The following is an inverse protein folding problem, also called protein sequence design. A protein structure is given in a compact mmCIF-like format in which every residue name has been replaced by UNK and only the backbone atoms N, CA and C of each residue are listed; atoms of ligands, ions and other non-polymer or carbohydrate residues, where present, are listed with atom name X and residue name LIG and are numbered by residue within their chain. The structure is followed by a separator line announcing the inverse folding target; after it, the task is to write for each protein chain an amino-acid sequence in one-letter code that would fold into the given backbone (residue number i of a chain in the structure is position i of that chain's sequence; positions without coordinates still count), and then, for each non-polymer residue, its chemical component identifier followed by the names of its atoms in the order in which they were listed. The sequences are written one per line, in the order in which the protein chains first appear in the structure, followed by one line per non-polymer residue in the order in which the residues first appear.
data_IF_932701834683
#
_entry.id   IF_932701834683
#
_cell.length_a   1.000
_cell.length_b   1.000
_cell.length_c   1.000
_cell.angle_alpha   90.00
_cell.angle_beta   90.00
_cell.angle_gamma   90.00
#
_symmetry.space_group_name_H-M   'P 1'
#
loop_
_entity.id
_entity.type
_entity.pdbx_description
1 polymer ?
2 non-polymer ?
3 non-polymer ?
4 water ?
#
# COMPACT_ATOMS: atom_id res chain seq x y z
N UNK A 4 -12.06 12.95 -18.91
CA UNK A 4 -11.86 13.81 -20.12
C UNK A 4 -10.86 13.21 -21.11
N UNK A 5 -9.91 12.44 -20.60
CA UNK A 5 -8.88 11.79 -21.42
C UNK A 5 -9.27 10.32 -21.68
N UNK A 6 -8.82 9.79 -22.82
CA UNK A 6 -9.23 8.46 -23.30
C UNK A 6 -8.09 7.43 -23.29
N UNK A 7 -6.85 7.91 -23.21
CA UNK A 7 -5.69 7.04 -23.11
C UNK A 7 -5.53 6.53 -21.67
N UNK A 8 -5.07 5.30 -21.51
CA UNK A 8 -4.71 4.80 -20.18
C UNK A 8 -3.43 5.49 -19.74
N UNK A 9 -3.48 6.14 -18.58
CA UNK A 9 -2.29 6.77 -18.02
C UNK A 9 -1.61 5.83 -17.02
N UNK A 10 -0.49 5.27 -17.44
CA UNK A 10 0.26 4.32 -16.61
C UNK A 10 1.54 4.95 -16.07
N UNK A 11 1.87 4.64 -14.83
CA UNK A 11 3.15 5.02 -14.26
C UNK A 11 4.11 3.85 -14.43
N UNK A 12 5.37 4.17 -14.75
CA UNK A 12 6.46 3.20 -14.75
C UNK A 12 7.53 3.75 -13.82
N UNK A 13 7.79 3.02 -12.73
CA UNK A 13 8.72 3.47 -11.70
C UNK A 13 9.39 2.30 -10.97
N UNK A 14 10.64 2.51 -10.58
CA UNK A 14 11.35 1.62 -9.67
C UNK A 14 11.69 2.40 -8.40
N UNK A 15 11.37 1.84 -7.24
CA UNK A 15 11.71 2.49 -5.96
C UNK A 15 12.17 1.51 -4.89
N UNK A 16 12.84 2.05 -3.88
CA UNK A 16 13.32 1.26 -2.75
C UNK A 16 12.31 1.27 -1.60
N UNK A 17 12.68 0.68 -0.47
CA UNK A 17 11.75 0.52 0.65
C UNK A 17 11.38 1.84 1.38
N UNK A 18 12.10 2.91 1.08
CA UNK A 18 11.75 4.25 1.58
C UNK A 18 11.30 5.20 0.46
N UNK A 19 10.95 4.64 -0.69
CA UNK A 19 10.43 5.38 -1.87
C UNK A 19 11.48 6.17 -2.64
N UNK A 20 12.76 5.95 -2.35
CA UNK A 20 13.85 6.60 -3.09
C UNK A 20 13.82 6.14 -4.55
N UNK A 21 13.92 7.10 -5.47
CA UNK A 21 14.03 6.79 -6.90
C UNK A 21 15.31 7.39 -7.51
N UNK A 22 15.94 8.32 -6.79
CA UNK A 22 17.09 9.04 -7.33
C UNK A 22 18.08 9.62 -6.35
N UNK A 23 19.32 9.75 -6.82
CA UNK A 23 20.41 10.31 -6.04
C UNK A 23 21.34 11.07 -6.99
N UNK A 24 21.61 12.34 -6.65
CA UNK A 24 22.45 13.21 -7.48
C UNK A 24 22.04 13.18 -8.96
N UNK A 25 20.73 13.28 -9.21
CA UNK A 25 20.19 13.29 -10.58
C UNK A 25 20.49 12.03 -11.40
N UNK A 26 20.65 10.92 -10.69
CA UNK A 26 20.90 9.62 -11.29
C UNK A 26 20.16 8.51 -10.56
N UNK A 27 20.21 7.32 -11.13
CA UNK A 27 19.68 6.10 -10.54
C UNK A 27 20.68 5.61 -9.50
N UNK A 28 20.19 5.25 -8.28
CA UNK A 28 21.08 4.77 -7.21
C UNK A 28 21.50 3.31 -7.32
N UNK A 29 20.97 2.58 -8.29
CA UNK A 29 21.27 1.16 -8.45
C UNK A 29 21.50 0.79 -9.90
N UNK A 30 22.29 -0.26 -10.11
CA UNK A 30 22.45 -0.84 -11.43
C UNK A 30 21.70 -2.18 -11.45
N UNK A 31 20.65 -2.26 -12.27
CA UNK A 31 19.83 -3.46 -12.40
C UNK A 31 19.45 -3.65 -13.87
N UNK A 32 20.36 -4.22 -14.68
CA UNK A 32 20.09 -4.43 -16.12
C UNK A 32 18.82 -5.23 -16.40
N UNK A 33 18.54 -6.23 -15.57
CA UNK A 33 17.36 -7.08 -15.77
C UNK A 33 16.05 -6.29 -15.60
N UNK A 34 16.07 -5.33 -14.67
CA UNK A 34 14.94 -4.44 -14.43
C UNK A 34 14.71 -3.52 -15.62
N UNK A 35 15.80 -3.01 -16.20
CA UNK A 35 15.75 -2.21 -17.44
C UNK A 35 15.13 -3.01 -18.58
N UNK A 36 15.48 -4.29 -18.64
CA UNK A 36 14.99 -5.22 -19.67
C UNK A 36 13.46 -5.37 -19.56
N UNK A 37 12.96 -5.57 -18.34
CA UNK A 37 11.51 -5.60 -18.10
C UNK A 37 10.81 -4.29 -18.47
N UNK A 38 11.47 -3.17 -18.18
CA UNK A 38 10.95 -1.85 -18.53
C UNK A 38 10.81 -1.66 -20.04
N UNK A 39 11.82 -2.06 -20.82
CA UNK A 39 11.80 -1.89 -22.28
C UNK A 39 10.72 -2.77 -22.89
N UNK A 40 10.66 -4.01 -22.43
CA UNK A 40 9.64 -4.97 -22.90
C UNK A 40 8.21 -4.45 -22.68
N UNK A 41 7.96 -3.90 -21.49
CA UNK A 41 6.62 -3.46 -21.11
C UNK A 41 6.19 -2.16 -21.81
N UNK A 42 7.14 -1.27 -22.06
CA UNK A 42 6.82 0.07 -22.56
C UNK A 42 6.89 0.17 -24.07
N UNK A 43 7.47 -0.85 -24.69
CA UNK A 43 7.70 -0.84 -26.12
C UNK A 43 6.42 -0.61 -26.95
N UNK A 44 6.53 0.29 -27.92
CA UNK A 44 5.40 0.68 -28.79
C UNK A 44 4.48 1.71 -28.16
N UNK A 45 4.89 2.29 -27.04
CA UNK A 45 4.04 3.23 -26.28
C UNK A 45 4.82 4.49 -25.89
N UNK A 46 4.14 5.66 -25.90
CA UNK A 46 4.78 6.91 -25.53
C UNK A 46 5.39 6.91 -24.13
N UNK A 47 6.56 7.54 -24.01
CA UNK A 47 7.21 7.80 -22.74
C UNK A 47 7.08 9.27 -22.38
N UNK A 48 6.54 9.55 -21.20
CA UNK A 48 6.45 10.93 -20.69
C UNK A 48 7.51 11.14 -19.63
N UNK A 49 8.49 11.99 -19.91
CA UNK A 49 9.62 12.20 -19.02
C UNK A 49 9.83 13.66 -18.66
N UNK A 50 10.21 13.91 -17.41
CA UNK A 50 10.57 15.27 -16.99
C UNK A 50 11.86 15.71 -17.66
N UNK A 51 12.02 17.01 -17.86
CA UNK A 51 13.22 17.55 -18.53
C UNK A 51 14.51 17.03 -17.89
N UNK A 52 14.61 17.08 -16.56
CA UNK A 52 15.78 16.59 -15.84
C UNK A 52 16.00 15.10 -16.08
N UNK A 53 14.98 14.29 -15.84
CA UNK A 53 15.06 12.87 -16.18
C UNK A 53 15.69 12.69 -17.56
N UNK A 54 15.15 13.35 -18.59
CA UNK A 54 15.60 13.11 -19.96
C UNK A 54 17.07 13.42 -20.20
N UNK A 55 17.55 14.53 -19.66
CA UNK A 55 18.90 15.01 -19.94
C UNK A 55 19.97 14.10 -19.34
N UNK A 56 19.59 13.36 -18.30
CA UNK A 56 20.47 12.32 -17.74
C UNK A 56 20.62 11.15 -18.74
N UNK A 57 19.60 10.96 -19.59
CA UNK A 57 19.66 9.96 -20.65
C UNK A 57 20.43 10.52 -21.85
N UNK A 58 19.96 11.64 -22.39
CA UNK A 58 20.64 12.36 -23.46
C UNK A 58 20.27 11.95 -24.87
N UNK A 59 19.55 10.84 -25.01
CA UNK A 59 19.12 10.38 -26.33
C UNK A 59 17.75 9.72 -26.31
N UNK A 60 17.01 9.79 -27.43
CA UNK A 60 15.71 9.16 -27.50
C UNK A 60 15.79 7.65 -27.32
N UNK A 61 14.84 7.09 -26.61
CA UNK A 61 14.70 5.66 -26.52
C UNK A 61 13.89 5.15 -27.73
N UNK A 62 14.47 4.19 -28.49
CA UNK A 62 13.91 3.77 -29.78
C UNK A 62 12.58 3.03 -29.63
N UNK A 63 11.76 3.07 -30.69
CA UNK A 63 10.51 2.32 -30.75
C UNK A 63 9.33 2.92 -30.00
N UNK A 64 9.53 4.13 -29.47
CA UNK A 64 8.50 4.83 -28.66
C UNK A 64 8.56 6.32 -28.94
N UNK A 65 7.42 7.00 -28.81
CA UNK A 65 7.40 8.47 -28.80
C UNK A 65 8.00 8.98 -27.49
N UNK A 66 9.04 9.80 -27.57
CA UNK A 66 9.63 10.41 -26.38
C UNK A 66 9.10 11.82 -26.20
N UNK A 67 8.38 12.04 -25.11
CA UNK A 67 7.79 13.34 -24.84
C UNK A 67 8.39 13.92 -23.57
N UNK A 68 9.02 15.08 -23.72
CA UNK A 68 9.70 15.76 -22.63
C UNK A 68 8.85 16.90 -22.08
N UNK A 69 8.67 16.92 -20.77
CA UNK A 69 7.84 17.93 -20.08
C UNK A 69 8.72 18.98 -19.43
N UNK A 70 8.55 20.23 -19.87
CA UNK A 70 9.35 21.35 -19.43
C UNK A 70 8.49 22.63 -19.43
N UNK A 71 8.90 23.62 -18.63
CA UNK A 71 8.23 24.92 -18.66
C UNK A 71 8.83 25.82 -19.71
N UNK A 72 10.00 25.42 -20.23
CA UNK A 72 10.76 26.18 -21.22
C UNK A 72 10.07 26.16 -22.58
N UNK A 73 9.58 27.32 -23.02
CA UNK A 73 8.81 27.43 -24.26
C UNK A 73 9.67 27.39 -25.54
N UNK A 74 10.99 27.49 -25.38
CA UNK A 74 11.92 27.39 -26.50
C UNK A 74 12.78 26.15 -26.49
N UNK A 75 12.42 25.18 -25.64
CA UNK A 75 13.17 23.92 -25.51
C UNK A 75 12.90 22.98 -26.70
N UNK A 76 13.97 22.45 -27.28
CA UNK A 76 13.90 21.53 -28.41
C UNK A 76 15.00 20.46 -28.33
N UNK A 77 14.66 19.24 -28.71
CA UNK A 77 15.61 18.13 -28.82
C UNK A 77 15.20 17.27 -30.02
N UNK A 78 16.17 16.95 -30.90
CA UNK A 78 15.89 16.15 -32.10
C UNK A 78 15.44 14.72 -31.75
N UNK A 79 14.37 14.27 -32.41
CA UNK A 79 13.84 12.92 -32.19
C UNK A 79 12.96 12.81 -30.96
N UNK A 80 12.59 13.97 -30.40
CA UNK A 80 11.75 14.06 -29.21
C UNK A 80 10.67 15.12 -29.39
N UNK A 81 9.51 14.88 -28.79
CA UNK A 81 8.43 15.86 -28.75
C UNK A 81 8.46 16.59 -27.39
N UNK A 82 7.97 17.83 -27.38
CA UNK A 82 8.04 18.67 -26.18
C UNK A 82 6.64 19.12 -25.73
N UNK A 83 6.30 18.86 -24.48
CA UNK A 83 5.04 19.34 -23.90
C UNK A 83 5.34 20.22 -22.69
N UNK A 84 4.43 21.15 -22.40
CA UNK A 84 4.67 22.11 -21.33
C UNK A 84 3.63 22.03 -20.20
N UNK A 85 2.72 21.07 -20.32
CA UNK A 85 1.64 20.90 -19.35
C UNK A 85 1.03 19.51 -19.44
N UNK A 86 0.23 19.15 -18.44
CA UNK A 86 -0.54 17.91 -18.48
C UNK A 86 -1.43 17.88 -19.72
N UNK A 87 -2.17 18.97 -19.94
CA UNK A 87 -3.13 19.06 -21.03
C UNK A 87 -2.48 18.92 -22.41
N UNK A 88 -1.30 19.51 -22.59
CA UNK A 88 -0.58 19.42 -23.86
C UNK A 88 -0.16 17.98 -24.14
N UNK A 89 0.26 17.27 -23.10
CA UNK A 89 0.57 15.84 -23.20
C UNK A 89 -0.68 15.08 -23.64
N UNK A 90 -1.82 15.39 -23.00
CA UNK A 90 -3.10 14.76 -23.34
C UNK A 90 -3.50 15.04 -24.81
N UNK A 91 -3.35 16.29 -25.23
CA UNK A 91 -3.55 16.64 -26.64
C UNK A 91 -2.64 15.83 -27.57
N UNK A 92 -1.35 15.76 -27.24
CA UNK A 92 -0.37 15.02 -28.04
C UNK A 92 -0.64 13.52 -28.07
N UNK A 93 -1.31 13.02 -27.04
CA UNK A 93 -1.57 11.59 -26.90
C UNK A 93 -3.05 11.21 -26.98
N UNK A 94 -3.88 12.12 -27.50
CA UNK A 94 -5.34 11.90 -27.53
C UNK A 94 -5.77 10.56 -28.16
N UNK A 95 -5.05 10.10 -29.20
CA UNK A 95 -5.37 8.84 -29.88
C UNK A 95 -4.60 7.62 -29.38
N UNK A 96 -3.71 7.80 -28.40
CA UNK A 96 -2.90 6.69 -27.92
C UNK A 96 -3.74 5.74 -27.05
N UNK A 97 -3.38 4.47 -27.03
CA UNK A 97 -4.10 3.55 -26.14
C UNK A 97 -3.60 3.67 -24.70
N UNK A 98 -2.27 3.72 -24.54
CA UNK A 98 -1.66 3.77 -23.22
C UNK A 98 -0.37 4.59 -23.26
N UNK A 99 -0.22 5.50 -22.32
CA UNK A 99 1.02 6.26 -22.18
C UNK A 99 1.68 5.92 -20.86
N UNK A 100 3.02 5.94 -20.84
CA UNK A 100 3.79 5.66 -19.63
C UNK A 100 4.47 6.91 -19.05
N UNK A 101 4.03 7.30 -17.87
CA UNK A 101 4.69 8.35 -17.09
C UNK A 101 5.93 7.72 -16.48
N UNK A 102 7.08 8.27 -16.87
CA UNK A 102 8.36 7.59 -16.80
C UNK A 102 9.35 8.27 -15.85
N UNK A 103 8.90 9.33 -15.15
CA UNK A 103 9.71 10.01 -14.15
C UNK A 103 10.35 11.32 -14.61
N UNK A 104 10.99 12.06 -13.69
CA UNK A 104 11.13 11.69 -12.29
C UNK A 104 10.00 12.18 -11.40
N UNK A 105 10.33 12.49 -10.15
CA UNK A 105 9.36 12.84 -9.11
C UNK A 105 8.42 14.00 -9.44
N UNK A 106 8.96 15.10 -9.94
CA UNK A 106 8.14 16.28 -10.27
C UNK A 106 7.05 15.92 -11.29
N UNK A 107 7.43 15.09 -12.27
CA UNK A 107 6.52 14.62 -13.30
C UNK A 107 5.56 13.54 -12.80
N UNK A 108 6.00 12.72 -11.84
CA UNK A 108 5.09 11.78 -11.17
C UNK A 108 4.04 12.54 -10.37
N UNK A 109 4.45 13.54 -9.60
CA UNK A 109 3.52 14.40 -8.88
C UNK A 109 2.51 15.02 -9.82
N UNK A 110 3.00 15.54 -10.95
CA UNK A 110 2.17 16.27 -11.90
C UNK A 110 1.03 15.41 -12.44
N UNK A 111 1.33 14.17 -12.78
CA UNK A 111 0.35 13.29 -13.40
C UNK A 111 -0.37 12.37 -12.40
N UNK A 112 -0.04 12.49 -11.11
CA UNK A 112 -0.62 11.66 -10.04
C UNK A 112 -2.16 11.63 -9.97
N UNK A 113 -2.85 12.80 -10.10
CA UNK A 113 -4.32 12.75 -10.12
C UNK A 113 -4.97 11.95 -11.25
N UNK A 114 -4.19 11.56 -12.26
CA UNK A 114 -4.76 10.94 -13.48
C UNK A 114 -4.36 9.49 -13.73
N UNK A 115 -3.60 8.89 -12.82
CA UNK A 115 -3.04 7.55 -13.04
C UNK A 115 -4.11 6.44 -12.91
N UNK A 116 -4.10 5.51 -13.88
CA UNK A 116 -5.08 4.41 -13.97
C UNK A 116 -4.41 3.08 -13.64
N UNK A 117 -3.11 2.99 -13.96
CA UNK A 117 -2.36 1.75 -13.81
C UNK A 117 -0.95 2.07 -13.29
N UNK A 118 -0.46 1.24 -12.39
CA UNK A 118 0.83 1.46 -11.76
C UNK A 118 1.76 0.26 -11.94
N UNK A 119 2.82 0.44 -12.73
CA UNK A 119 3.84 -0.58 -12.90
C UNK A 119 5.02 -0.19 -12.03
N UNK A 120 5.13 -0.82 -10.86
CA UNK A 120 6.10 -0.41 -9.86
C UNK A 120 7.04 -1.53 -9.43
N UNK A 121 8.33 -1.30 -9.59
CA UNK A 121 9.33 -2.23 -9.08
C UNK A 121 9.75 -1.82 -7.66
N UNK A 122 9.63 -2.75 -6.73
CA UNK A 122 10.00 -2.52 -5.34
C UNK A 122 11.29 -3.24 -4.98
N UNK A 123 12.30 -2.45 -4.65
CA UNK A 123 13.64 -2.95 -4.37
C UNK A 123 13.84 -3.03 -2.87
N UNK A 124 14.26 -4.19 -2.41
CA UNK A 124 14.31 -4.52 -1.00
C UNK A 124 15.67 -4.16 -0.41
N UNK A 125 15.90 -2.86 -0.32
CA UNK A 125 17.18 -2.28 0.07
C UNK A 125 16.92 -0.83 0.39
N UNK A 126 17.68 -0.26 1.33
CA UNK A 126 17.54 1.14 1.69
C UNK A 126 18.70 1.98 1.14
N UNK A 127 18.47 2.63 0.01
CA UNK A 127 19.49 3.44 -0.63
C UNK A 127 19.57 4.86 -0.06
N UNK A 128 20.75 5.44 -0.17
CA UNK A 128 20.92 6.87 0.02
C UNK A 128 20.24 7.54 -1.17
N UNK A 129 19.34 8.46 -0.90
CA UNK A 129 18.66 9.17 -1.98
C UNK A 129 18.22 10.57 -1.64
N UNK A 130 17.91 11.33 -2.69
CA UNK A 130 17.41 12.69 -2.53
C UNK A 130 16.06 12.91 -3.24
N UNK A 131 15.66 11.94 -4.07
CA UNK A 131 14.44 12.04 -4.90
C UNK A 131 13.49 10.87 -4.63
N UNK A 132 12.21 11.17 -4.46
CA UNK A 132 11.25 10.21 -3.91
C UNK A 132 9.99 10.04 -4.76
N UNK A 133 9.46 8.82 -4.78
CA UNK A 133 8.17 8.57 -5.41
C UNK A 133 7.07 8.99 -4.44
N UNK A 134 6.12 9.84 -4.89
CA UNK A 134 5.03 10.32 -4.03
C UNK A 134 4.21 9.21 -3.36
N UNK A 135 3.71 9.52 -2.16
CA UNK A 135 2.77 8.65 -1.46
C UNK A 135 1.50 8.50 -2.31
N UNK A 136 0.91 7.32 -2.27
CA UNK A 136 -0.35 7.07 -2.97
C UNK A 136 -1.36 6.37 -2.07
N UNK A 137 -2.59 6.88 -2.11
CA UNK A 137 -3.73 6.22 -1.50
C UNK A 137 -4.17 5.11 -2.46
N UNK A 138 -4.03 3.86 -2.02
CA UNK A 138 -4.34 2.71 -2.87
C UNK A 138 -5.76 2.17 -2.73
N UNK A 139 -6.61 2.89 -1.99
CA UNK A 139 -8.03 2.56 -1.91
C UNK A 139 -8.60 2.59 -3.33
N UNK A 140 -9.35 1.55 -3.68
CA UNK A 140 -9.87 1.34 -5.04
C UNK A 140 -8.81 0.93 -6.07
N UNK A 141 -7.67 0.45 -5.59
CA UNK A 141 -6.67 -0.15 -6.45
C UNK A 141 -6.49 -1.61 -6.11
N UNK A 142 -6.26 -2.44 -7.13
CA UNK A 142 -6.05 -3.86 -6.94
C UNK A 142 -4.77 -4.28 -7.62
N UNK A 143 -3.97 -5.09 -6.91
CA UNK A 143 -2.78 -5.68 -7.48
C UNK A 143 -3.22 -6.76 -8.46
N UNK A 144 -2.74 -6.68 -9.69
CA UNK A 144 -3.12 -7.64 -10.73
C UNK A 144 -1.94 -8.44 -11.24
N UNK A 145 -0.74 -8.10 -10.78
CA UNK A 145 0.47 -8.83 -11.14
C UNK A 145 1.58 -8.61 -10.12
N UNK A 146 2.25 -9.70 -9.74
CA UNK A 146 3.42 -9.65 -8.88
C UNK A 146 4.37 -10.83 -9.19
N UNK A 147 5.66 -10.54 -9.32
CA UNK A 147 6.66 -11.56 -9.63
C UNK A 147 8.04 -11.12 -9.14
N UNK A 148 8.80 -12.08 -8.61
CA UNK A 148 10.17 -11.80 -8.17
C UNK A 148 11.08 -11.47 -9.36
N UNK A 149 11.88 -10.43 -9.21
CA UNK A 149 12.86 -10.07 -10.24
C UNK A 149 14.05 -10.99 -10.17
N UNK A 150 14.87 -10.99 -11.22
CA UNK A 150 16.07 -11.81 -11.28
C UNK A 150 17.19 -11.24 -10.38
N UNK A 151 17.56 -12.00 -9.36
CA UNK A 151 18.72 -11.66 -8.54
C UNK A 151 19.88 -12.58 -8.91
N UNK A 152 20.98 -11.97 -9.34
CA UNK A 152 22.19 -12.71 -9.71
C UNK A 152 23.42 -11.81 -9.56
N UNK A 153 24.57 -12.28 -10.04
CA UNK A 153 25.81 -11.51 -9.99
C UNK A 153 25.75 -10.18 -10.76
N UNK A 154 24.88 -10.13 -11.76
CA UNK A 154 24.68 -8.91 -12.56
C UNK A 154 23.59 -7.99 -11.97
N UNK A 155 22.73 -8.55 -11.13
CA UNK A 155 21.63 -7.80 -10.50
C UNK A 155 21.60 -8.08 -8.99
N UNK A 156 22.40 -7.31 -8.23
CA UNK A 156 22.79 -7.69 -6.87
C UNK A 156 21.78 -7.43 -5.75
N UNK A 157 20.55 -7.03 -6.08
CA UNK A 157 19.52 -6.77 -5.06
C UNK A 157 18.30 -7.66 -5.23
N UNK A 158 17.51 -7.78 -4.16
CA UNK A 158 16.20 -8.44 -4.22
C UNK A 158 15.14 -7.41 -4.57
N UNK A 159 14.31 -7.73 -5.56
CA UNK A 159 13.28 -6.81 -6.02
C UNK A 159 12.09 -7.54 -6.63
N UNK A 160 10.91 -6.91 -6.60
CA UNK A 160 9.70 -7.52 -7.14
C UNK A 160 9.03 -6.54 -8.10
N UNK A 161 8.48 -7.08 -9.19
CA UNK A 161 7.65 -6.33 -10.11
C UNK A 161 6.22 -6.37 -9.60
N UNK A 162 5.59 -5.20 -9.46
CA UNK A 162 4.18 -5.09 -9.07
C UNK A 162 3.39 -4.31 -10.12
N UNK A 163 2.14 -4.72 -10.33
CA UNK A 163 1.22 -3.95 -11.16
C UNK A 163 -0.10 -3.76 -10.43
N UNK A 164 -0.54 -2.51 -10.32
CA UNK A 164 -1.81 -2.17 -9.71
C UNK A 164 -2.73 -1.47 -10.71
N UNK A 165 -4.02 -1.80 -10.65
CA UNK A 165 -5.03 -1.17 -11.51
C UNK A 165 -6.11 -0.48 -10.70
N UNK A 166 -6.43 0.75 -11.08
CA UNK A 166 -7.51 1.52 -10.47
C UNK A 166 -8.86 0.86 -10.79
N UNK A 167 -9.75 0.81 -9.81
CA UNK A 167 -11.06 0.20 -10.02
C UNK A 167 -12.11 1.20 -10.51
N UNK A 168 -12.04 2.44 -10.05
CA UNK A 168 -12.92 3.53 -10.49
C UNK A 168 -14.34 3.40 -9.92
N UNK B 4 -25.00 6.92 15.29
CA UNK B 4 -24.80 7.94 16.37
C UNK B 4 -23.31 8.28 16.53
N UNK B 5 -22.47 7.26 16.52
CA UNK B 5 -21.02 7.44 16.46
C UNK B 5 -20.58 7.96 15.09
N UNK B 6 -19.47 8.69 15.05
CA UNK B 6 -19.06 9.32 13.81
C UNK B 6 -17.64 8.99 13.35
N UNK B 7 -16.88 8.31 14.22
CA UNK B 7 -15.59 7.76 13.83
C UNK B 7 -15.82 6.54 12.93
N UNK B 8 -14.88 6.32 12.00
CA UNK B 8 -14.90 5.11 11.19
C UNK B 8 -14.44 3.98 12.08
N UNK B 9 -15.26 2.93 12.19
CA UNK B 9 -14.93 1.74 12.96
C UNK B 9 -14.33 0.69 12.03
N UNK B 10 -13.00 0.52 12.09
CA UNK B 10 -12.34 -0.46 11.24
C UNK B 10 -11.84 -1.65 12.04
N UNK B 11 -11.94 -2.83 11.44
CA UNK B 11 -11.35 -4.04 12.00
C UNK B 11 -9.95 -4.24 11.41
N UNK B 12 -9.01 -4.62 12.27
CA UNK B 12 -7.68 -5.04 11.85
C UNK B 12 -7.47 -6.48 12.35
N UNK B 13 -7.42 -7.43 11.42
CA UNK B 13 -7.24 -8.84 11.77
C UNK B 13 -6.39 -9.60 10.74
N UNK B 14 -5.69 -10.63 11.21
CA UNK B 14 -5.08 -11.66 10.38
C UNK B 14 -5.70 -13.01 10.73
N UNK B 15 -6.11 -13.76 9.70
CA UNK B 15 -6.71 -15.07 9.91
C UNK B 15 -6.32 -16.07 8.83
N UNK B 16 -6.49 -17.35 9.14
CA UNK B 16 -6.16 -18.44 8.21
C UNK B 16 -7.39 -18.90 7.45
N UNK B 17 -7.25 -19.94 6.64
CA UNK B 17 -8.35 -20.37 5.77
C UNK B 17 -9.58 -20.96 6.49
N UNK B 18 -9.45 -21.24 7.78
CA UNK B 18 -10.58 -21.66 8.62
C UNK B 18 -10.94 -20.62 9.68
N UNK B 19 -10.50 -19.39 9.45
CA UNK B 19 -10.77 -18.22 10.32
C UNK B 19 -10.06 -18.23 11.68
N UNK B 20 -9.12 -19.14 11.87
CA UNK B 20 -8.28 -19.17 13.07
C UNK B 20 -7.53 -17.85 13.22
N UNK B 21 -7.57 -17.29 14.43
CA UNK B 21 -6.76 -16.12 14.76
C UNK B 21 -5.82 -16.37 15.95
N UNK B 22 -6.09 -17.43 16.72
CA UNK B 22 -5.32 -17.68 17.93
C UNK B 22 -5.20 -19.12 18.39
N UNK B 23 -4.11 -19.40 19.10
CA UNK B 23 -3.88 -20.70 19.72
C UNK B 23 -3.19 -20.50 21.06
N UNK B 24 -3.79 -21.09 22.11
CA UNK B 24 -3.26 -20.97 23.48
C UNK B 24 -2.91 -19.51 23.83
N UNK B 25 -3.86 -18.61 23.56
CA UNK B 25 -3.74 -17.18 23.90
C UNK B 25 -2.53 -16.50 23.24
N UNK B 26 -2.16 -17.00 22.07
CA UNK B 26 -1.05 -16.45 21.28
C UNK B 26 -1.38 -16.49 19.80
N UNK B 27 -0.54 -15.83 19.01
CA UNK B 27 -0.59 -15.95 17.55
C UNK B 27 0.03 -17.27 17.12
N UNK B 28 -0.64 -18.00 16.22
CA UNK B 28 -0.12 -19.28 15.72
C UNK B 28 0.98 -19.18 14.66
N UNK B 29 1.30 -17.96 14.23
CA UNK B 29 2.29 -17.77 13.17
C UNK B 29 3.20 -16.60 13.47
N UNK B 30 4.40 -16.64 12.90
CA UNK B 30 5.33 -15.54 12.99
C UNK B 30 5.50 -14.97 11.59
N UNK B 31 5.04 -13.73 11.43
CA UNK B 31 5.07 -13.01 10.16
C UNK B 31 5.44 -11.54 10.40
N UNK B 32 6.76 -11.25 10.56
CA UNK B 32 7.22 -9.88 10.78
C UNK B 32 6.75 -8.87 9.72
N UNK B 33 6.65 -9.30 8.47
CA UNK B 33 6.26 -8.40 7.40
C UNK B 33 4.80 -7.96 7.54
N UNK B 34 3.96 -8.88 8.03
CA UNK B 34 2.55 -8.61 8.26
C UNK B 34 2.40 -7.61 9.38
N UNK B 35 3.27 -7.75 10.39
CA UNK B 35 3.28 -6.88 11.55
C UNK B 35 3.64 -5.46 11.14
N UNK B 36 4.59 -5.38 10.22
CA UNK B 36 5.07 -4.10 9.67
C UNK B 36 3.96 -3.40 8.88
N UNK B 37 3.20 -4.16 8.08
CA UNK B 37 2.01 -3.61 7.42
C UNK B 37 0.95 -3.11 8.41
N UNK B 38 0.77 -3.86 9.49
CA UNK B 38 -0.17 -3.49 10.55
C UNK B 38 0.21 -2.19 11.26
N UNK B 39 1.51 -2.01 11.55
CA UNK B 39 2.00 -0.80 12.22
C UNK B 39 1.82 0.41 11.30
N UNK B 40 2.19 0.27 10.04
CA UNK B 40 2.07 1.36 9.08
C UNK B 40 0.62 1.83 8.92
N UNK B 41 -0.31 0.87 8.77
CA UNK B 41 -1.72 1.15 8.57
C UNK B 41 -2.41 1.80 9.79
N UNK B 42 -2.00 1.40 10.99
CA UNK B 42 -2.70 1.79 12.21
C UNK B 42 -2.09 3.01 12.89
N UNK B 43 -0.89 3.40 12.45
CA UNK B 43 -0.16 4.51 13.07
C UNK B 43 -0.96 5.80 13.11
N UNK B 44 -0.98 6.43 14.29
CA UNK B 44 -1.71 7.67 14.50
C UNK B 44 -3.19 7.48 14.82
N UNK B 45 -3.60 6.22 14.99
CA UNK B 45 -5.02 5.89 15.25
C UNK B 45 -5.21 5.00 16.47
N UNK B 46 -6.31 5.20 17.23
CA UNK B 46 -6.57 4.37 18.41
C UNK B 46 -6.64 2.88 18.11
N UNK B 47 -6.09 2.08 19.02
CA UNK B 47 -6.21 0.63 18.99
C UNK B 47 -7.17 0.16 20.07
N UNK B 48 -8.21 -0.56 19.68
CA UNK B 48 -9.17 -1.11 20.63
C UNK B 48 -8.89 -2.60 20.78
N UNK B 49 -8.45 -3.00 21.97
CA UNK B 49 -8.14 -4.43 22.17
C UNK B 49 -8.75 -5.01 23.43
N UNK B 50 -9.07 -6.31 23.37
CA UNK B 50 -9.62 -7.02 24.51
C UNK B 50 -8.57 -7.22 25.58
N UNK B 51 -9.01 -7.32 26.83
CA UNK B 51 -8.07 -7.45 27.96
C UNK B 51 -7.09 -8.60 27.73
N UNK B 52 -7.59 -9.75 27.31
CA UNK B 52 -6.75 -10.92 27.04
C UNK B 52 -5.72 -10.63 25.97
N UNK B 53 -6.17 -10.14 24.81
CA UNK B 53 -5.25 -9.71 23.76
C UNK B 53 -4.13 -8.83 24.33
N UNK B 54 -4.51 -7.79 25.08
CA UNK B 54 -3.53 -6.83 25.56
C UNK B 54 -2.45 -7.42 26.47
N UNK B 55 -2.86 -8.26 27.43
CA UNK B 55 -1.91 -8.81 28.41
C UNK B 55 -0.87 -9.75 27.78
N UNK B 56 -1.19 -10.32 26.62
CA UNK B 56 -0.24 -11.12 25.86
C UNK B 56 0.85 -10.22 25.27
N UNK B 57 0.52 -8.95 25.06
CA UNK B 57 1.50 -7.95 24.60
C UNK B 57 2.28 -7.41 25.81
N UNK B 58 1.56 -6.86 26.79
CA UNK B 58 2.15 -6.42 28.05
C UNK B 58 2.63 -4.98 28.07
N UNK B 59 2.65 -4.34 26.92
CA UNK B 59 3.24 -3.00 26.78
C UNK B 59 2.40 -2.19 25.80
N UNK B 60 2.24 -0.87 26.04
CA UNK B 60 1.56 -0.02 25.07
C UNK B 60 2.30 0.00 23.73
N UNK B 61 1.53 0.02 22.64
CA UNK B 61 2.09 0.20 21.31
C UNK B 61 2.22 1.70 21.05
N UNK B 62 3.45 2.17 20.74
CA UNK B 62 3.75 3.60 20.58
C UNK B 62 3.02 4.27 19.42
N UNK B 63 2.81 5.58 19.52
CA UNK B 63 2.23 6.38 18.45
C UNK B 63 0.73 6.24 18.25
N UNK B 64 0.05 5.59 19.21
CA UNK B 64 -1.38 5.30 19.12
C UNK B 64 -2.01 5.29 20.50
N UNK B 65 -3.27 5.73 20.62
CA UNK B 65 -4.04 5.54 21.85
C UNK B 65 -4.35 4.05 22.02
N UNK B 66 -3.93 3.46 23.14
CA UNK B 66 -4.21 2.07 23.45
C UNK B 66 -5.39 1.98 24.39
N UNK B 67 -6.50 1.41 23.92
CA UNK B 67 -7.71 1.33 24.72
C UNK B 67 -8.05 -0.13 24.97
N UNK B 68 -8.11 -0.49 26.24
CA UNK B 68 -8.34 -1.88 26.64
C UNK B 68 -9.77 -2.06 27.14
N UNK B 69 -10.43 -3.09 26.59
CA UNK B 69 -11.81 -3.38 26.90
C UNK B 69 -11.92 -4.55 27.88
N UNK B 70 -12.51 -4.27 29.04
CA UNK B 70 -12.63 -5.21 30.13
C UNK B 70 -13.90 -4.93 30.94
N UNK B 71 -14.43 -5.96 31.61
CA UNK B 71 -15.59 -5.80 32.48
C UNK B 71 -15.16 -5.39 33.89
N UNK B 72 -13.87 -5.48 34.17
CA UNK B 72 -13.28 -5.16 35.47
C UNK B 72 -13.24 -3.64 35.70
N UNK B 73 -14.05 -3.17 36.64
CA UNK B 73 -14.19 -1.73 36.90
C UNK B 73 -13.02 -1.11 37.68
N UNK B 74 -12.10 -1.95 38.17
CA UNK B 74 -10.89 -1.48 38.85
C UNK B 74 -9.60 -1.77 38.10
N UNK B 75 -9.73 -2.18 36.83
CA UNK B 75 -8.58 -2.48 35.97
C UNK B 75 -7.87 -1.20 35.50
N UNK B 76 -6.55 -1.17 35.68
CA UNK B 76 -5.71 -0.03 35.28
C UNK B 76 -4.34 -0.51 34.78
N UNK B 77 -3.84 0.14 33.72
CA UNK B 77 -2.46 -0.07 33.25
C UNK B 77 -1.89 1.23 32.71
N UNK B 78 -0.67 1.55 33.13
CA UNK B 78 0.00 2.81 32.77
C UNK B 78 0.24 2.93 31.26
N UNK B 79 -0.10 4.09 30.70
CA UNK B 79 0.06 4.38 29.28
C UNK B 79 -1.05 3.83 28.41
N UNK B 80 -2.13 3.37 29.06
CA UNK B 80 -3.29 2.84 28.35
C UNK B 80 -4.58 3.38 28.97
N UNK B 81 -5.60 3.55 28.14
CA UNK B 81 -6.93 3.88 28.64
C UNK B 81 -7.80 2.63 28.70
N UNK B 82 -8.80 2.67 29.57
CA UNK B 82 -9.65 1.50 29.80
C UNK B 82 -11.12 1.83 29.54
N UNK B 83 -11.78 0.98 28.76
CA UNK B 83 -13.20 1.09 28.51
C UNK B 83 -13.89 -0.20 28.96
N UNK B 84 -15.18 -0.10 29.26
CA UNK B 84 -15.90 -1.25 29.82
C UNK B 84 -17.07 -1.69 28.95
N UNK B 85 -17.22 -1.02 27.79
CA UNK B 85 -18.35 -1.26 26.89
C UNK B 85 -18.13 -0.62 25.53
N UNK B 86 -18.98 -0.97 24.57
CA UNK B 86 -18.95 -0.35 23.26
C UNK B 86 -19.11 1.18 23.39
N UNK B 87 -20.13 1.58 24.16
CA UNK B 87 -20.47 2.99 24.29
C UNK B 87 -19.37 3.85 24.92
N UNK B 88 -18.69 3.30 25.93
CA UNK B 88 -17.56 4.02 26.55
C UNK B 88 -16.44 4.23 25.55
N UNK B 89 -16.18 3.21 24.73
CA UNK B 89 -15.18 3.31 23.67
C UNK B 89 -15.59 4.43 22.70
N UNK B 90 -16.87 4.44 22.32
CA UNK B 90 -17.41 5.49 21.45
C UNK B 90 -17.29 6.88 22.06
N UNK B 91 -17.55 7.00 23.36
CA UNK B 91 -17.32 8.25 24.09
C UNK B 91 -15.85 8.66 24.05
N UNK B 92 -14.95 7.73 24.38
CA UNK B 92 -13.50 7.98 24.36
C UNK B 92 -12.99 8.38 22.98
N UNK B 93 -13.67 7.91 21.94
CA UNK B 93 -13.23 8.12 20.55
C UNK B 93 -14.19 9.01 19.74
N UNK B 94 -15.07 9.70 20.45
CA UNK B 94 -16.02 10.66 19.89
C UNK B 94 -15.47 11.46 18.71
N UNK B 95 -14.29 12.05 18.91
CA UNK B 95 -13.72 12.97 17.93
C UNK B 95 -12.66 12.35 17.00
N UNK B 96 -12.48 11.04 17.10
CA UNK B 96 -11.48 10.35 16.31
C UNK B 96 -11.96 10.18 14.87
N UNK B 97 -11.02 10.13 13.94
CA UNK B 97 -11.31 9.94 12.53
C UNK B 97 -11.67 8.49 12.27
N UNK B 98 -10.78 7.60 12.68
CA UNK B 98 -10.91 6.17 12.46
C UNK B 98 -10.27 5.46 13.63
N UNK B 99 -10.95 4.44 14.14
CA UNK B 99 -10.39 3.59 15.19
C UNK B 99 -10.25 2.15 14.67
N UNK B 100 -9.27 1.43 15.19
CA UNK B 100 -8.99 0.06 14.76
C UNK B 100 -9.32 -0.97 15.84
N UNK B 101 -10.36 -1.77 15.59
CA UNK B 101 -10.69 -2.90 16.44
C UNK B 101 -9.66 -3.98 16.14
N UNK B 102 -8.94 -4.36 17.18
CA UNK B 102 -7.61 -4.94 17.05
C UNK B 102 -7.57 -6.35 17.66
N UNK B 103 -8.72 -6.85 18.11
CA UNK B 103 -8.84 -8.22 18.63
C UNK B 103 -8.83 -8.34 20.14
N UNK B 104 -9.06 -9.54 20.67
CA UNK B 104 -9.28 -10.76 19.90
C UNK B 104 -10.75 -11.03 19.57
N UNK B 105 -11.11 -12.30 19.47
CA UNK B 105 -12.46 -12.71 19.03
C UNK B 105 -13.60 -12.04 19.79
N UNK B 106 -13.55 -12.08 21.12
CA UNK B 106 -14.63 -11.55 21.95
C UNK B 106 -14.91 -10.08 21.64
N UNK B 107 -13.83 -9.34 21.43
CA UNK B 107 -13.91 -7.92 21.09
C UNK B 107 -14.34 -7.71 19.62
N UNK B 108 -13.96 -8.61 18.71
CA UNK B 108 -14.49 -8.57 17.34
C UNK B 108 -16.01 -8.78 17.35
N UNK B 109 -16.47 -9.83 18.04
CA UNK B 109 -17.92 -10.08 18.21
C UNK B 109 -18.62 -8.83 18.73
N UNK B 110 -18.06 -8.24 19.78
CA UNK B 110 -18.62 -7.07 20.44
C UNK B 110 -18.85 -5.90 19.50
N UNK B 111 -17.89 -5.65 18.62
CA UNK B 111 -17.94 -4.47 17.75
C UNK B 111 -18.47 -4.78 16.36
N UNK B 112 -18.84 -6.04 16.13
CA UNK B 112 -19.28 -6.52 14.81
C UNK B 112 -20.47 -5.75 14.21
N UNK B 113 -21.50 -5.43 15.02
CA UNK B 113 -22.62 -4.68 14.43
C UNK B 113 -22.27 -3.27 13.91
N UNK B 114 -21.08 -2.77 14.22
CA UNK B 114 -20.72 -1.37 13.88
C UNK B 114 -19.58 -1.18 12.87
N UNK B 115 -19.04 -2.27 12.31
CA UNK B 115 -17.88 -2.18 11.43
C UNK B 115 -18.21 -1.50 10.11
N UNK B 116 -17.36 -0.55 9.70
CA UNK B 116 -17.51 0.16 8.42
C UNK B 116 -16.46 -0.30 7.41
N UNK B 117 -15.29 -0.70 7.90
CA UNK B 117 -14.17 -1.10 7.05
C UNK B 117 -13.44 -2.29 7.65
N UNK B 118 -12.98 -3.19 6.79
CA UNK B 118 -12.34 -4.42 7.22
C UNK B 118 -10.95 -4.61 6.60
N UNK B 119 -9.91 -4.49 7.42
CA UNK B 119 -8.52 -4.71 6.99
C UNK B 119 -8.16 -6.12 7.43
N UNK B 120 -8.22 -7.05 6.49
CA UNK B 120 -8.12 -8.46 6.80
C UNK B 120 -6.95 -9.13 6.04
N UNK B 121 -6.03 -9.73 6.78
CA UNK B 121 -4.96 -10.54 6.17
C UNK B 121 -5.40 -11.99 6.13
N UNK B 122 -5.38 -12.59 4.93
CA UNK B 122 -5.77 -13.98 4.73
C UNK B 122 -4.55 -14.84 4.50
N UNK B 123 -4.33 -15.79 5.40
CA UNK B 123 -3.15 -16.64 5.33
C UNK B 123 -3.57 -18.00 4.78
N UNK B 124 -2.86 -18.45 3.75
CA UNK B 124 -3.23 -19.64 2.99
C UNK B 124 -2.56 -20.86 3.60
N UNK B 125 -3.03 -21.20 4.80
CA UNK B 125 -2.52 -22.31 5.59
C UNK B 125 -3.60 -22.66 6.60
N UNK B 126 -3.64 -23.93 7.02
CA UNK B 126 -4.59 -24.37 8.04
C UNK B 126 -3.91 -24.64 9.38
N UNK B 127 -3.92 -23.63 10.24
CA UNK B 127 -3.29 -23.74 11.56
C UNK B 127 -4.17 -24.48 12.57
N UNK B 128 -3.53 -25.12 13.53
CA UNK B 128 -4.22 -25.61 14.70
C UNK B 128 -4.58 -24.35 15.50
N UNK B 129 -5.85 -24.23 15.88
CA UNK B 129 -6.30 -23.04 16.60
C UNK B 129 -7.45 -23.29 17.54
N UNK B 130 -7.71 -22.33 18.42
CA UNK B 130 -8.83 -22.42 19.35
C UNK B 130 -9.66 -21.12 19.35
N UNK B 131 -9.17 -20.10 18.66
CA UNK B 131 -9.84 -18.81 18.62
C UNK B 131 -10.06 -18.34 17.19
N UNK B 132 -11.28 -17.85 16.92
CA UNK B 132 -11.71 -17.63 15.53
C UNK B 132 -12.24 -16.23 15.28
N UNK B 133 -12.06 -15.76 14.04
CA UNK B 133 -12.69 -14.54 13.57
C UNK B 133 -14.14 -14.85 13.16
N UNK B 134 -15.11 -14.11 13.71
CA UNK B 134 -16.54 -14.38 13.45
C UNK B 134 -16.92 -14.31 11.97
N UNK B 135 -17.91 -15.12 11.58
CA UNK B 135 -18.48 -15.09 10.24
C UNK B 135 -19.05 -13.71 9.95
N UNK B 136 -18.94 -13.25 8.71
CA UNK B 136 -19.52 -11.99 8.31
C UNK B 136 -20.31 -12.11 7.02
N UNK B 137 -21.50 -11.50 7.02
CA UNK B 137 -22.29 -11.34 5.80
C UNK B 137 -21.66 -10.17 5.05
N UNK B 138 -21.10 -10.48 3.88
CA UNK B 138 -20.40 -9.48 3.05
C UNK B 138 -21.28 -8.73 2.04
N UNK B 139 -22.59 -9.02 2.01
CA UNK B 139 -23.51 -8.27 1.14
C UNK B 139 -23.45 -6.81 1.59
N UNK B 140 -23.39 -5.90 0.62
CA UNK B 140 -23.17 -4.48 0.90
C UNK B 140 -21.69 -4.14 1.20
N UNK B 141 -20.80 -5.10 1.01
CA UNK B 141 -19.36 -4.89 1.17
C UNK B 141 -18.64 -4.98 -0.17
N UNK B 142 -17.67 -4.09 -0.38
CA UNK B 142 -16.91 -4.01 -1.62
C UNK B 142 -15.45 -4.16 -1.25
N UNK B 143 -14.74 -5.04 -1.96
CA UNK B 143 -13.28 -5.11 -1.83
C UNK B 143 -12.67 -3.89 -2.52
N UNK B 144 -11.90 -3.12 -1.76
CA UNK B 144 -11.31 -1.89 -2.29
C UNK B 144 -9.80 -1.97 -2.44
N UNK B 145 -9.20 -3.07 -1.96
CA UNK B 145 -7.76 -3.27 -2.05
C UNK B 145 -7.38 -4.72 -1.78
N UNK B 146 -6.49 -5.24 -2.61
CA UNK B 146 -5.89 -6.56 -2.42
C UNK B 146 -4.44 -6.56 -2.96
N UNK B 147 -3.53 -7.15 -2.19
CA UNK B 147 -2.16 -7.38 -2.67
C UNK B 147 -1.52 -8.54 -1.93
N UNK B 148 -0.61 -9.22 -2.62
CA UNK B 148 0.10 -10.35 -2.05
C UNK B 148 1.06 -9.85 -0.99
N UNK B 149 1.11 -10.56 0.15
CA UNK B 149 2.09 -10.28 1.17
C UNK B 149 3.45 -10.84 0.78
N UNK B 150 4.49 -10.42 1.50
CA UNK B 150 5.84 -10.86 1.24
C UNK B 150 6.07 -12.27 1.81
N UNK B 151 6.33 -13.23 0.92
CA UNK B 151 6.75 -14.57 1.31
C UNK B 151 8.25 -14.73 1.08
N UNK B 152 8.98 -15.02 2.15
CA UNK B 152 10.43 -15.27 2.08
C UNK B 152 10.86 -16.16 3.26
N UNK B 153 12.16 -16.31 3.47
CA UNK B 153 12.67 -17.13 4.56
C UNK B 153 12.28 -16.60 5.97
N UNK B 154 11.96 -15.32 6.07
CA UNK B 154 11.55 -14.71 7.34
C UNK B 154 10.03 -14.74 7.50
N UNK B 155 9.33 -14.95 6.39
CA UNK B 155 7.87 -14.97 6.36
C UNK B 155 7.39 -16.19 5.58
N UNK B 156 7.29 -17.34 6.26
CA UNK B 156 7.22 -18.64 5.60
C UNK B 156 5.85 -19.11 5.06
N UNK B 157 4.85 -18.23 5.02
CA UNK B 157 3.54 -18.61 4.45
C UNK B 157 3.12 -17.72 3.28
N UNK B 158 2.15 -18.18 2.49
CA UNK B 158 1.49 -17.32 1.51
C UNK B 158 0.31 -16.63 2.17
N UNK B 159 0.19 -15.32 1.93
CA UNK B 159 -0.88 -14.51 2.52
C UNK B 159 -1.18 -13.26 1.70
N UNK B 160 -2.41 -12.77 1.82
CA UNK B 160 -2.86 -11.60 1.04
C UNK B 160 -3.47 -10.56 1.96
N UNK B 161 -3.18 -9.29 1.71
CA UNK B 161 -3.84 -8.20 2.40
C UNK B 161 -5.13 -7.87 1.66
N UNK B 162 -6.25 -7.85 2.37
CA UNK B 162 -7.54 -7.49 1.79
C UNK B 162 -8.16 -6.34 2.57
N UNK B 163 -8.80 -5.42 1.86
CA UNK B 163 -9.57 -4.36 2.50
C UNK B 163 -10.98 -4.31 1.92
N UNK B 164 -11.99 -4.29 2.79
CA UNK B 164 -13.38 -4.19 2.38
C UNK B 164 -14.04 -2.99 3.03
N UNK B 165 -14.90 -2.32 2.28
CA UNK B 165 -15.66 -1.17 2.77
C UNK B 165 -17.15 -1.46 2.67
N UNK B 166 -17.88 -1.13 3.73
CA UNK B 166 -19.35 -1.24 3.71
C UNK B 166 -19.94 -0.14 2.82
N UNK B 167 -20.98 -0.50 2.07
CA UNK B 167 -21.63 0.43 1.14
C UNK B 167 -22.71 1.30 1.81
N UNK B 168 -23.45 0.70 2.73
CA UNK B 168 -24.46 1.40 3.55
C UNK B 168 -25.73 1.76 2.75
#
# INVERSE_FOLDING_TARGET
HHHHHHMRVSFMVAMDENRVIGKDNNLPWRLPSELQYVKKTTMGHPLIMGRKNYEAIGRPLPGRRNIIVTRNEGYHVEGCEVAHSVEEVFELCKNEEEIFIFGGAQIYDLFLPYVDKLYITKIHHAFEGDTFFPEMDMTNWKEVFVEKGLTDEKNPYTYYYHVYEKQQ
HHHHHHMRVSFMVAMDENRVIGKDNNLPWRLPSELQYVKKTTMGHPLIMGRKNYEAIGRPLPGRRNIIVTRNEGYHVEGCEVAHSVEEVFELCKNEEEIFIFGGAQIYDLFLPYVDKLYITKIHHAFEGDTFFPEMDMTNWKEVFVEKGLTDEKNPYTYYYHVYEKQQ
#
